data_IF_313800517917
#
_entry.id   IF_313800517917
#
_cell.length_a   1.000
_cell.length_b   1.000
_cell.length_c   1.000
_cell.angle_alpha   90.00
_cell.angle_beta   90.00
_cell.angle_gamma   90.00
#
_symmetry.space_group_name_H-M   'P 1'
#
loop_
_entity.id
_entity.type
_entity.pdbx_description
1 polymer ?
#
# COMPACT_ATOMS: atom_id res chain seq x y z
N UNK A 1 27.00 -12.20 -1.54
CA UNK A 1 26.04 -13.70 -0.58
C UNK A 1 24.90 -13.19 0.13
N UNK A 2 24.45 -14.07 0.78
CA UNK A 2 23.10 -14.11 1.81
C UNK A 2 23.54 -14.88 2.22
N UNK A 3 22.93 -14.83 4.20
CA UNK A 3 22.43 -15.17 5.05
C UNK A 3 21.08 -16.18 4.97
N UNK A 4 20.19 -17.16 5.08
CA UNK A 4 19.60 -17.57 4.67
C UNK A 4 19.00 -18.53 5.52
N UNK A 5 17.70 -18.44 6.44
CA UNK A 5 16.63 -19.26 7.06
C UNK A 5 15.83 -20.94 5.84
N UNK A 6 16.98 -22.34 6.04
CA UNK A 6 16.24 -23.11 5.88
C UNK A 6 15.39 -23.88 7.06
N UNK A 7 14.13 -23.37 6.37
CA UNK A 7 12.96 -24.00 6.40
C UNK A 7 12.86 -25.49 7.32
N UNK A 8 13.20 -25.76 6.57
CA UNK A 8 13.48 -27.77 6.18
C UNK A 8 14.04 -28.14 7.23
N UNK A 9 15.68 -27.71 7.50
CA UNK A 9 16.10 -28.14 8.36
C UNK A 9 16.69 -27.28 9.58
N UNK A 10 15.87 -26.29 9.95
CA UNK A 10 15.42 -25.55 11.15
C UNK A 10 16.77 -24.57 11.31
N UNK A 11 17.58 -24.35 10.82
CA UNK A 11 18.77 -23.91 10.56
C UNK A 11 19.50 -23.11 9.48
N UNK A 12 20.35 -21.71 9.84
CA UNK A 12 20.83 -21.18 8.71
C UNK A 12 21.70 -21.35 7.88
N UNK A 13 21.83 -21.32 6.62
CA UNK A 13 22.80 -21.59 5.28
C UNK A 13 23.18 -19.92 4.90
N UNK A 14 24.31 -20.32 4.39
CA UNK A 14 24.78 -19.11 3.98
C UNK A 14 24.99 -19.64 2.37
N UNK A 15 24.56 -18.54 1.22
CA UNK A 15 24.69 -18.44 -0.16
C UNK A 15 25.97 -17.84 -0.48
N UNK A 16 26.80 -18.43 -1.04
CA UNK A 16 27.89 -17.60 -1.68
C UNK A 16 27.90 -17.34 -3.14
N UNK A 17 27.31 -15.34 -3.34
CA UNK A 17 27.07 -15.31 -4.57
C UNK A 17 28.02 -13.48 -4.58
N UNK A 18 28.20 -13.48 -6.15
CA UNK A 18 28.76 -12.03 -6.31
C UNK A 18 28.02 -11.27 -6.62
N UNK A 19 26.38 -11.25 -6.44
CA UNK A 19 25.62 -10.53 -6.91
C UNK A 19 24.41 -10.47 -5.96
N UNK A 20 23.95 -9.54 -5.33
CA UNK A 20 22.55 -9.87 -4.72
C UNK A 20 21.44 -9.18 -5.03
N UNK A 21 20.48 -9.23 -5.62
CA UNK A 21 19.38 -8.29 -6.28
C UNK A 21 18.20 -8.41 -4.58
N UNK A 22 17.85 -7.29 -4.53
CA UNK A 22 16.80 -7.19 -3.54
C UNK A 22 15.47 -6.88 -3.90
N UNK A 23 14.56 -7.99 -3.75
CA UNK A 23 13.24 -7.41 -4.91
C UNK A 23 12.17 -7.57 -3.32
N UNK A 24 12.22 -7.51 -2.50
CA UNK A 24 11.49 -7.68 -1.44
C UNK A 24 10.42 -7.50 -1.13
N UNK A 25 9.85 -5.91 -1.68
CA UNK A 25 9.10 -5.25 -2.26
C UNK A 25 9.11 -4.27 -1.03
N UNK A 26 7.76 -3.55 -0.41
CA UNK A 26 7.87 -2.66 0.72
C UNK A 26 7.70 -3.49 2.25
N UNK A 27 6.99 -2.16 3.33
CA UNK A 27 6.79 -2.52 4.70
C UNK A 27 5.59 -2.08 4.91
N UNK A 28 4.36 -2.76 3.92
CA UNK A 28 2.66 -1.81 4.52
C UNK A 28 2.27 -2.71 5.64
N UNK A 29 2.59 -4.11 5.94
CA UNK A 29 2.34 -4.47 7.13
C UNK A 29 2.75 -3.89 8.22
N UNK A 30 3.68 -3.03 8.30
CA UNK A 30 4.28 -2.18 9.70
C UNK A 30 2.82 -1.55 9.97
N UNK A 31 1.63 -1.21 9.27
CA UNK A 31 -0.01 -0.80 10.19
C UNK A 31 0.60 0.66 10.56
N UNK A 32 1.41 1.23 9.13
CA UNK A 32 1.44 2.47 10.31
C UNK A 32 0.12 3.35 10.57
N UNK A 33 0.53 4.12 11.38
CA UNK A 33 -0.31 4.72 12.63
C UNK A 33 -2.03 4.10 12.41
N UNK A 34 -2.46 3.05 12.53
CA UNK A 34 -3.09 1.76 12.49
C UNK A 34 -4.21 1.48 11.54
N UNK A 35 -3.85 1.91 10.14
CA UNK A 35 -4.47 1.85 9.09
C UNK A 35 -4.33 0.89 8.61
N UNK A 36 -5.30 0.23 7.82
CA UNK A 36 -5.68 -1.61 7.49
C UNK A 36 -4.60 -1.21 6.12
N UNK A 37 -4.14 -2.58 5.73
CA UNK A 37 -3.57 -2.56 4.48
C UNK A 37 -3.61 -4.03 3.29
N UNK A 38 -3.27 -2.81 1.89
CA UNK A 38 -3.61 -3.78 1.14
C UNK A 38 -2.57 -5.12 0.87
N UNK A 39 -1.36 -4.88 1.24
CA UNK A 39 -0.60 -5.59 1.12
C UNK A 39 -0.10 -6.72 1.47
N UNK A 40 0.90 -7.96 0.79
CA UNK A 40 0.47 -8.93 1.26
C UNK A 40 1.53 -9.43 2.79
N UNK A 41 1.55 -10.70 3.50
CA UNK A 41 1.69 -10.50 5.15
C UNK A 41 3.12 -10.46 5.25
N UNK A 42 4.10 -10.50 4.12
CA UNK A 42 5.40 -10.70 3.57
C UNK A 42 6.06 -9.03 3.62
N UNK A 43 4.71 -7.95 3.34
CA UNK A 43 5.61 -6.81 3.02
C UNK A 43 6.02 -5.97 4.52
N UNK A 44 6.47 -6.60 4.95
CA UNK A 44 7.57 -6.01 6.47
C UNK A 44 8.33 -5.28 6.68
N UNK A 45 9.39 -4.77 5.60
CA UNK A 45 10.46 -3.89 5.20
C UNK A 45 12.13 -4.51 5.52
N UNK A 46 11.81 -5.80 5.56
CA UNK A 46 13.09 -6.54 6.12
C UNK A 46 14.15 -6.29 5.28
N UNK A 47 13.80 -6.33 3.82
CA UNK A 47 14.70 -5.56 2.71
C UNK A 47 15.14 -4.43 2.74
N UNK A 48 14.65 -3.58 3.17
CA UNK A 48 14.88 -2.29 4.05
C UNK A 48 15.93 -2.51 4.92
N UNK A 49 15.81 -2.89 6.06
CA UNK A 49 16.56 -3.49 7.53
C UNK A 49 18.32 -4.20 6.72
N UNK A 50 17.83 -5.24 5.63
CA UNK A 50 19.04 -5.56 5.08
C UNK A 50 20.11 -4.54 4.71
N UNK A 51 19.08 -3.83 3.75
CA UNK A 51 19.87 -2.72 2.74
C UNK A 51 20.14 -1.55 3.73
N UNK A 52 19.90 -0.96 4.70
CA UNK A 52 20.47 -0.28 5.69
C UNK A 52 21.91 -0.74 6.91
N UNK A 53 21.46 -2.12 6.88
CA UNK A 53 22.59 -2.75 7.65
C UNK A 53 23.90 -2.98 6.66
N UNK A 54 23.71 -2.69 5.29
CA UNK A 54 25.14 -3.07 4.73
C UNK A 54 25.18 -1.21 4.67
N UNK A 55 25.40 -0.25 4.89
CA UNK A 55 25.35 1.22 4.73
C UNK A 55 24.59 1.53 3.18
N UNK A 56 23.61 1.29 2.90
CA UNK A 56 22.90 1.62 1.90
C UNK A 56 22.10 2.86 2.72
N UNK A 57 21.47 4.43 1.79
CA UNK A 57 20.70 5.00 2.05
C UNK A 57 19.40 4.76 1.50
N UNK A 58 18.68 4.93 2.30
CA UNK A 58 17.28 4.95 2.45
C UNK A 58 16.69 6.50 1.98
N UNK A 59 16.03 6.89 0.72
CA UNK A 59 15.26 7.66 0.38
C UNK A 59 13.54 7.61 1.20
N UNK A 60 12.83 8.74 1.25
CA UNK A 60 11.50 9.20 1.30
C UNK A 60 11.15 8.07 2.21
N UNK A 61 11.67 7.73 3.81
CA UNK A 61 11.06 6.65 4.50
C UNK A 61 9.94 6.86 4.95
N UNK A 62 9.16 7.59 5.05
CA UNK A 62 7.66 8.32 5.03
C UNK A 62 6.81 8.40 4.50
N UNK A 63 7.27 8.13 2.92
CA UNK A 63 6.63 8.35 2.17
C UNK A 63 5.62 7.26 1.68
N UNK A 64 4.67 6.79 2.24
CA UNK A 64 3.52 5.58 1.97
C UNK A 64 2.43 6.63 1.03
N UNK A 65 1.99 5.50 0.45
CA UNK A 65 0.50 5.91 -0.57
C UNK A 65 -0.61 5.18 0.29
N UNK A 66 -1.57 5.80 0.52
CA UNK A 66 -3.04 5.38 0.99
C UNK A 66 -3.88 5.04 -0.05
N UNK A 67 -4.47 3.79 -0.02
CA UNK A 67 -5.21 3.86 -1.85
C UNK A 67 -6.71 4.13 -0.56
N UNK A 68 -7.52 5.07 -1.42
CA UNK A 68 -9.01 5.60 -0.95
C UNK A 68 -9.76 4.60 -0.77
N UNK A 69 -9.94 3.58 -1.68
CA UNK A 69 -10.73 2.48 -1.91
C UNK A 69 -10.58 1.23 -1.09
N UNK A 70 -10.27 1.13 0.17
CA UNK A 70 -9.95 0.12 0.82
C UNK A 70 -10.69 -0.26 1.43
N UNK A 71 -12.02 -1.35 1.88
CA UNK A 71 -13.09 -1.71 1.80
C UNK A 71 -12.61 -1.79 3.79
N UNK A 72 -13.97 -1.06 4.26
CA UNK A 72 -13.71 -0.62 5.46
C UNK A 72 -15.07 -1.76 6.49
N UNK A 73 -15.79 -2.73 5.88
CA UNK A 73 -16.48 -3.30 5.89
C UNK A 73 -17.62 -4.60 4.88
N UNK A 74 -17.15 -5.71 5.06
CA UNK A 74 -17.11 -6.55 6.61
C UNK A 74 -15.78 -6.49 6.82
N UNK A 75 -15.60 -7.12 7.91
CA UNK A 75 -14.60 -7.17 8.96
C UNK A 75 -13.52 -7.85 8.80
N UNK A 76 -13.88 -8.49 7.96
CA UNK A 76 -13.14 -9.91 7.18
C UNK A 76 -12.44 -9.63 6.09
N UNK A 77 -13.11 -8.55 5.17
CA UNK A 77 -12.38 -7.74 4.62
C UNK A 77 -11.67 -6.68 4.24
N UNK A 78 -11.94 -5.81 5.28
CA UNK A 78 -11.13 -4.66 6.09
C UNK A 78 -9.58 -4.82 5.73
N UNK A 79 -9.43 -3.64 4.95
CA UNK A 79 -8.09 -3.53 4.41
C UNK A 79 -8.21 -3.98 2.47
N UNK A 80 -8.89 -4.94 2.12
CA UNK A 80 -8.49 -5.70 1.14
C UNK A 80 -8.70 -4.36 -0.43
N UNK A 81 -8.47 -4.30 -1.35
CA UNK A 81 -8.45 -3.04 -2.36
C UNK A 81 -9.81 -3.35 -2.90
N UNK A 82 -10.90 -2.44 -3.41
CA UNK A 82 -11.40 -2.51 -4.41
C UNK A 82 -10.64 -1.25 -4.93
N UNK A 83 -11.03 -1.88 -6.36
CA UNK A 83 -10.31 -1.22 -7.64
C UNK A 83 -10.74 0.23 -8.04
N UNK A 84 -10.08 0.85 -8.34
CA UNK A 84 -10.18 2.33 -8.96
C UNK A 84 -10.67 2.27 -10.26
N UNK A 85 -10.93 1.18 -10.90
CA UNK A 85 -11.89 0.95 -12.37
C UNK A 85 -13.61 1.52 -11.71
N UNK A 86 -13.55 0.70 -10.66
CA UNK A 86 -15.02 0.72 -10.54
C UNK A 86 -15.48 2.23 -10.36
N UNK A 87 -14.24 3.30 -9.33
CA UNK A 87 -15.11 4.77 -9.44
C UNK A 87 -15.03 5.29 -10.94
N UNK A 88 -14.15 4.98 -11.74
CA UNK A 88 -13.97 5.22 -13.32
C UNK A 88 -14.82 4.88 -14.26
N UNK A 89 -15.42 4.03 -13.57
CA UNK A 89 -17.31 3.46 -14.26
C UNK A 89 -18.41 3.78 -14.34
N UNK A 90 -18.33 4.81 -13.02
CA UNK A 90 -19.33 5.77 -12.77
C UNK A 90 -19.67 5.46 -11.04
N UNK A 91 -18.66 4.49 -10.22
CA UNK A 91 -18.89 4.58 -8.90
C UNK A 91 -19.08 5.87 -8.20
N UNK A 92 -19.44 6.62 -7.47
CA UNK A 92 -19.64 7.97 -6.54
C UNK A 92 -19.07 7.36 -5.19
N UNK A 93 -18.40 8.38 -4.31
CA UNK A 93 -17.93 8.70 -3.34
C UNK A 93 -18.98 9.81 -2.23
N UNK A 94 -19.69 8.91 -1.65
CA UNK A 94 -20.22 9.50 -1.01
C UNK A 94 -20.78 9.85 0.94
N UNK A 95 -20.66 10.23 1.79
CA UNK A 95 -20.99 10.20 3.19
C UNK A 95 -22.11 9.69 3.86
N UNK A 96 -22.40 10.18 4.80
CA UNK A 96 -23.34 8.90 5.73
C UNK A 96 -25.02 9.85 4.83
N UNK A 97 -24.83 10.89 4.60
CA UNK A 97 -25.66 11.68 4.00
C UNK A 97 -26.07 11.47 3.27
N UNK A 98 -25.37 10.66 2.42
CA UNK A 98 -25.24 10.39 0.41
C UNK A 98 -24.80 11.59 -0.10
N UNK A 99 -24.38 12.52 0.73
CA UNK A 99 -23.82 14.04 -0.16
C UNK A 99 -22.39 13.66 -0.54
N UNK A 100 -22.20 13.82 -2.33
CA UNK A 100 -21.09 14.18 -2.62
C UNK A 100 -19.96 14.84 -2.25
N UNK A 101 -18.58 15.15 -1.84
CA UNK A 101 -18.13 15.29 -1.13
C UNK A 101 -17.14 16.13 -1.83
N UNK A 102 -16.23 15.27 -2.58
CA UNK A 102 -15.46 15.07 -3.61
C UNK A 102 -15.38 14.46 -5.18
N UNK A 103 -14.68 14.90 -6.30
CA UNK A 103 -14.51 14.13 -7.56
C UNK A 103 -13.88 12.72 -7.18
N UNK A 104 -13.98 11.15 -7.76
CA UNK A 104 -13.43 10.40 -7.50
C UNK A 104 -12.70 10.04 -8.13
N UNK A 105 -12.28 10.58 -9.54
CA UNK A 105 -11.32 10.66 -10.34
C UNK A 105 -10.11 11.77 -9.74
N UNK A 106 -10.00 12.35 -8.72
CA UNK A 106 -8.89 13.19 -8.57
C UNK A 106 -7.41 12.52 -8.06
N UNK A 107 -6.41 12.92 -7.27
CA UNK A 107 -5.53 12.20 -6.92
C UNK A 107 -5.84 11.26 -5.73
N UNK A 108 -4.79 10.31 -5.74
CA UNK A 108 -5.17 9.43 -4.68
C UNK A 108 -5.47 9.97 -3.18
N UNK A 109 -4.08 10.68 -3.19
CA UNK A 109 -3.81 11.19 -1.67
C UNK A 109 -4.95 12.02 -1.40
N UNK A 110 -5.11 13.22 -2.48
CA UNK A 110 -6.32 13.97 -1.98
C UNK A 110 -7.35 13.49 -1.74
N UNK A 111 -8.02 11.95 -2.45
CA UNK A 111 -9.34 11.51 -2.08
C UNK A 111 -8.74 11.05 -1.15
N UNK A 112 -7.66 10.56 -0.50
CA UNK A 112 -7.88 9.53 0.65
C UNK A 112 -7.84 10.36 2.28
N UNK A 113 -7.07 11.48 1.71
CA UNK A 113 -7.54 12.53 2.82
C UNK A 113 -8.70 13.31 2.79
N UNK A 114 -9.93 13.21 2.25
CA UNK A 114 -10.56 13.77 2.11
C UNK A 114 -11.99 13.22 2.66
N UNK A 115 -11.71 11.46 2.47
CA UNK A 115 -12.20 10.57 3.22
C UNK A 115 -11.88 10.46 4.13
N UNK A 116 -10.70 10.76 5.03
CA UNK A 116 -10.75 10.58 6.41
C UNK A 116 -10.54 12.01 6.98
N UNK A 117 -11.21 13.27 6.73
CA UNK A 117 -11.50 14.08 6.83
C UNK A 117 -13.23 13.80 7.20
N UNK A 118 -14.18 13.31 6.02
CA UNK A 118 -15.50 13.19 5.98
C UNK A 118 -15.57 12.03 7.93
N UNK A 119 -14.95 11.04 7.72
CA UNK A 119 -15.11 10.37 8.98
C UNK A 119 -14.39 11.30 10.07
N UNK A 120 -13.20 11.64 10.10
CA UNK A 120 -13.30 12.58 11.57
C UNK A 120 -14.02 13.40 12.13
N UNK A 121 -15.15 14.34 10.73
CA UNK A 121 -15.57 15.16 11.14
C UNK A 121 -17.38 14.71 11.13
N UNK A 122 -17.08 13.35 11.83
CA UNK A 122 -18.54 12.42 12.19
C UNK A 122 -19.74 12.93 10.78
N UNK A 123 -19.22 12.77 9.86
CA UNK A 123 -19.99 12.62 8.25
C UNK A 123 -19.89 11.01 7.75
N UNK A 124 -18.40 10.18 8.34
CA UNK A 124 -18.75 8.62 7.61
C UNK A 124 -19.44 7.86 8.75
N UNK A 125 -20.37 7.12 7.70
CA UNK A 125 -20.81 6.06 8.20
C UNK A 125 -20.45 4.83 8.81
N UNK A 126 -20.65 4.50 10.27
CA UNK A 126 -20.13 3.51 11.53
C UNK A 126 -20.89 2.21 10.79
N UNK A 127 -19.33 0.93 11.67
CA UNK A 127 -19.86 -0.26 11.17
C UNK A 127 -19.99 -0.34 12.41
N UNK A 128 -20.95 -2.03 12.65
CA UNK A 128 -21.17 -2.64 13.91
C UNK A 128 -20.07 -2.65 14.38
N UNK A 129 -18.91 -2.79 14.15
CA UNK A 129 -17.44 -2.85 14.96
C UNK A 129 -16.63 -1.69 15.19
N UNK A 130 -17.59 -0.79 15.11
CA UNK A 130 -17.20 0.87 15.36
C UNK A 130 -15.82 1.38 14.61
N UNK A 131 -15.86 1.17 13.37
CA UNK A 131 -15.10 1.64 12.23
C UNK A 131 -15.95 2.31 11.46
N UNK A 132 -15.31 3.33 10.77
CA UNK A 132 -15.90 4.12 10.21
C UNK A 132 -15.36 4.39 8.49
N UNK A 133 -16.19 4.81 7.62
CA UNK A 133 -15.85 4.66 6.29
C UNK A 133 -16.66 5.67 5.69
N UNK A 134 -16.65 6.12 4.25
CA UNK A 134 -18.00 6.37 3.55
C UNK A 134 -18.22 5.26 2.68
N UNK A 135 -19.29 5.87 1.42
CA UNK A 135 -20.31 4.52 0.51
C UNK A 135 -19.16 5.09 -0.54
N UNK A 136 -18.94 3.41 -1.22
CA UNK A 136 -18.88 3.50 -2.32
C UNK A 136 -19.96 3.16 -3.45
N UNK A 137 -20.89 3.95 -4.07
CA UNK A 137 -22.20 4.21 -4.71
C UNK A 137 -21.62 3.04 -5.85
N UNK A 138 -21.45 1.72 -5.57
CA UNK A 138 -21.37 0.78 -6.82
C UNK A 138 -22.92 0.70 -7.70
N UNK A 139 -24.18 0.34 -6.67
CA UNK A 139 -25.32 0.66 -8.04
C UNK A 139 -25.27 1.56 -8.90
N UNK A 140 -24.74 2.70 -8.77
CA UNK A 140 -25.05 3.52 -9.44
C UNK A 140 -24.04 3.39 -10.85
N UNK A 141 -23.12 2.23 -11.20
CA UNK A 141 -22.40 1.58 -12.04
C UNK A 141 -23.62 1.13 -13.37
N UNK A 142 -24.83 0.27 -12.64
CA UNK A 142 -25.45 -0.55 -13.22
C UNK A 142 -26.50 0.83 -13.94
N UNK A 143 -27.01 1.33 -13.00
CA UNK A 143 -27.88 2.90 -13.31
C UNK A 143 -27.29 3.71 -14.24
N UNK A 144 -26.00 3.89 -14.41
CA UNK A 144 -25.15 4.92 -15.56
C UNK A 144 -25.34 3.91 -17.11
N UNK A 145 -24.65 2.49 -16.71
CA UNK A 145 -24.17 2.35 -18.15
C UNK A 145 -25.25 0.56 -18.22
N UNK A 146 -25.86 0.79 -17.62
CA UNK A 146 -27.05 -0.50 -17.91
C UNK A 146 -26.69 -1.97 -16.94
N UNK A 147 -28.03 -2.57 -16.91
CA UNK A 147 -28.07 -3.34 -16.09
C UNK A 147 -26.93 -4.74 -15.97
N UNK A 148 -26.66 -4.73 -15.21
CA UNK A 148 -25.67 -6.16 -15.02
C UNK A 148 -24.03 -5.71 -15.02
N UNK A 149 -24.02 -4.27 -15.75
CA UNK A 149 -22.72 -4.22 -15.88
C UNK A 149 -21.47 -4.22 -15.02
N UNK A 150 -21.63 -4.02 -13.34
CA UNK A 150 -20.78 -4.23 -12.70
C UNK A 150 -20.52 -5.32 -12.87
N UNK A 151 -21.72 -6.55 -12.18
CA UNK A 151 -21.19 -8.02 -12.19
C UNK A 151 -20.43 -8.55 -13.54
N UNK A 152 -20.50 -7.61 -14.73
CA UNK A 152 -19.96 -8.35 -16.16
C UNK A 152 -18.57 -7.61 -16.23
N UNK A 153 -18.10 -6.81 -15.39
CA UNK A 153 -16.37 -6.06 -15.66
C UNK A 153 -16.24 -5.93 -14.26
N UNK A 154 -16.35 -6.44 -13.11
CA UNK A 154 -15.98 -7.08 -12.34
C UNK A 154 -16.58 -8.04 -11.17
N UNK A 155 -16.68 -8.92 -12.02
CA UNK A 155 -17.22 -10.02 -11.12
C UNK A 155 -16.20 -10.84 -10.05
N UNK A 156 -15.09 -10.60 -9.84
CA UNK A 156 -14.37 -10.74 -8.53
C UNK A 156 -14.49 -9.87 -7.19
N UNK A 157 -14.96 -8.69 -7.39
CA UNK A 157 -15.66 -8.30 -6.40
C UNK A 157 -16.99 -8.49 -6.15
N UNK A 158 -17.66 -8.72 -6.79
CA UNK A 158 -19.18 -8.87 -6.62
C UNK A 158 -19.05 -10.10 -5.93
N UNK A 159 -18.25 -11.47 -6.08
CA UNK A 159 -18.22 -12.74 -5.80
C UNK A 159 -17.81 -12.35 -4.37
N UNK A 160 -17.31 -11.63 -4.36
CA UNK A 160 -15.83 -11.30 -3.07
C UNK A 160 -16.72 -11.04 -2.19
N UNK A 161 -18.11 -9.86 -1.99
CA UNK A 161 -18.32 -9.33 -1.14
C UNK A 161 -20.00 -10.05 -0.72
N UNK A 162 -20.72 -10.97 -1.89
CA UNK A 162 -21.74 -11.75 -1.87
C UNK A 162 -21.46 -12.73 -1.09
N UNK A 163 -20.17 -13.27 -0.78
CA UNK A 163 -19.72 -14.42 0.27
C UNK A 163 -20.22 -14.30 1.81
N UNK A 164 -20.40 -12.36 1.89
CA UNK A 164 -21.00 -11.98 3.17
C UNK A 164 -22.31 -11.27 3.30
N UNK A 165 -23.19 -11.82 2.21
CA UNK A 165 -24.51 -11.33 2.00
C UNK A 165 -24.62 -9.83 1.89
N UNK A 166 -23.40 -9.31 0.86
CA UNK A 166 -23.57 -8.01 0.28
C UNK A 166 -23.65 -8.07 -1.40
N UNK A 167 -24.62 -7.88 -2.12
CA UNK A 167 -24.78 -7.46 -3.34
C UNK A 167 -23.84 -5.99 -3.54
N UNK A 168 -23.09 -6.30 -4.90
CA UNK A 168 -22.69 -4.38 -4.63
C UNK A 168 -23.33 -4.25 -5.65
N UNK A 169 -24.13 -4.77 -6.76
CA UNK A 169 -24.60 -3.79 -7.84
C UNK A 169 -26.26 -3.60 -7.05
N UNK A 170 -26.73 -3.93 -5.68
CA UNK A 170 -27.67 -2.88 -5.18
C UNK A 170 -27.68 -2.67 -3.80
N UNK A 171 -26.42 -2.79 -3.52
CA UNK A 171 -26.25 -1.46 -2.29
C UNK A 171 -24.34 -1.27 -2.29
N UNK A 172 -24.45 0.21 -1.88
CA UNK A 172 -23.30 0.43 -1.68
C UNK A 172 -22.08 -0.40 -1.12
N UNK A 173 -20.51 -0.07 -1.37
CA UNK A 173 -19.65 -0.73 -0.82
C UNK A 173 -19.22 0.29 0.74
N UNK A 174 -18.61 -0.07 1.33
CA UNK A 174 -18.07 1.22 2.68
C UNK A 174 -16.51 0.66 2.40
N UNK A 175 -16.33 2.26 2.18
CA UNK A 175 -14.30 2.02 2.21
C UNK A 175 -13.97 3.09 2.91
N UNK A 176 -12.89 2.80 3.24
CA UNK A 176 -11.54 3.49 3.57
C UNK A 176 -10.41 3.48 3.42
N UNK A 177 -9.93 4.81 3.65
CA UNK A 177 -8.64 4.53 3.04
C UNK A 177 -7.17 3.18 3.56
N UNK A 178 -6.40 2.99 2.78
CA UNK A 178 -5.68 1.39 2.85
C UNK A 178 -4.22 1.75 2.48
N UNK A 179 -3.09 1.46 3.39
CA UNK A 179 -2.42 1.34 3.21
C UNK A 179 -1.89 0.10 2.19
N UNK A 180 -1.34 0.82 1.22
CA UNK A 180 -0.89 0.09 -0.18
C UNK A 180 0.27 0.47 -1.06
N UNK A 181 1.29 1.09 -0.37
CA UNK A 181 2.18 1.03 -1.45
C UNK A 181 3.57 2.06 -0.63
N UNK A 182 4.77 1.35 -0.55
CA UNK A 182 5.96 2.37 -0.05
C UNK A 182 6.57 3.10 -1.01
N UNK A 183 6.13 4.56 -1.15
CA UNK A 183 7.00 5.06 -2.22
C UNK A 183 8.56 5.28 -1.72
N UNK A 184 8.75 5.65 -0.45
CA UNK A 184 10.25 5.41 -0.29
C UNK A 184 10.79 3.75 -0.16
N UNK A 185 12.26 4.34 0.05
CA UNK A 185 13.29 2.85 0.00
C UNK A 185 14.61 3.52 -0.26
N UNK A 186 15.32 2.07 -0.69
CA UNK A 186 16.92 1.99 -1.05
C UNK A 186 17.27 2.49 -1.80
N UNK A 187 17.97 3.29 -1.78
CA UNK A 187 18.47 4.37 -3.08
C UNK A 187 19.25 3.77 -3.95
N UNK A 188 18.86 4.02 -5.39
CA UNK A 188 19.03 3.03 -6.53
C UNK A 188 20.15 4.03 -7.64
N UNK A 189 20.69 3.87 -8.39
CA UNK A 189 21.17 4.64 -9.56
C UNK A 189 20.25 4.21 -10.57
N UNK A 190 20.04 4.61 -11.51
CA UNK A 190 19.27 4.09 -13.10
C UNK A 190 19.25 2.76 -13.34
N UNK A 191 20.62 2.26 -13.22
CA UNK A 191 20.58 0.51 -13.37
C UNK A 191 20.19 -0.20 -11.65
N UNK A 192 19.75 -0.03 -10.75
CA UNK A 192 19.75 -0.85 -9.83
C UNK A 192 20.68 -0.33 -8.58
N UNK A 193 21.44 -0.10 -9.10
CA UNK A 193 22.88 -0.11 -8.15
C UNK A 193 22.75 0.24 -6.69
N UNK A 194 23.17 0.17 -5.55
CA UNK A 194 22.70 0.63 -4.41
C UNK A 194 24.55 0.66 -4.29
N UNK A 195 24.70 1.76 -3.36
CA UNK A 195 25.86 2.03 -2.57
C UNK A 195 26.86 0.61 -2.02
N UNK A 196 26.10 -0.15 -2.05
CA UNK A 196 27.18 -1.27 -1.35
C UNK A 196 27.65 -2.35 -2.45
N UNK A 197 28.19 -2.50 -2.92
CA UNK A 197 28.93 -3.37 -4.23
C UNK A 197 28.72 -4.88 -4.07
N UNK A 198 28.22 -4.57 -5.06
CA UNK A 198 27.45 -6.41 -5.55
C UNK A 198 26.16 -6.47 -4.79
N UNK A 199 25.60 -5.03 -4.47
CA UNK A 199 23.81 -5.52 -3.90
C UNK A 199 23.66 -4.35 -5.02
N UNK A 200 22.20 -5.07 -5.21
CA UNK A 200 21.51 -4.34 -6.43
C UNK A 200 19.60 -4.44 -5.66
N UNK A 201 19.20 -3.19 -6.28
CA UNK A 201 17.65 -3.40 -5.92
C UNK A 201 16.42 -2.74 -6.72
N UNK A 202 15.60 -3.53 -6.64
CA UNK A 202 14.64 -3.12 -7.80
C UNK A 202 13.16 -3.61 -7.39
N UNK A 203 12.07 -2.64 -7.83
CA UNK A 203 10.86 -2.28 -7.47
C UNK A 203 10.35 -2.00 -5.83
N UNK A 204 9.18 -2.27 -5.13
CA UNK A 204 8.71 -1.50 -3.92
C UNK A 204 9.73 -1.32 -3.15
N UNK A 205 10.72 -1.84 -2.88
CA UNK A 205 11.87 -2.00 -2.00
C UNK A 205 12.75 -0.82 -2.52
N UNK A 206 12.70 -0.02 -3.52
CA UNK A 206 13.08 0.90 -4.03
C UNK A 206 12.84 2.41 -4.22
N UNK A 207 13.16 3.46 -3.17
CA UNK A 207 12.69 4.87 -2.94
C UNK A 207 13.81 5.56 -4.17
N UNK A 208 12.92 6.52 -4.11
CA UNK A 208 12.88 7.67 -5.25
C UNK A 208 12.40 7.80 -6.74
N UNK A 209 12.15 6.49 -7.17
CA UNK A 209 11.81 6.44 -8.16
C UNK A 209 10.36 7.14 -8.95
N UNK A 210 9.75 7.00 -8.06
CA UNK A 210 7.92 7.16 -8.22
C UNK A 210 8.15 8.90 -6.76
N UNK A 211 9.09 9.84 -6.46
CA UNK A 211 9.04 10.37 -5.65
C UNK A 211 8.13 10.17 -4.52
N UNK A 212 7.16 11.22 -4.39
CA UNK A 212 6.71 10.89 -2.56
C UNK A 212 4.98 10.73 -2.97
N UNK A 213 4.75 10.29 -4.24
CA UNK A 213 3.50 10.10 -4.63
C UNK A 213 3.29 9.29 -5.97
N UNK A 214 3.19 7.54 -5.90
CA UNK A 214 3.63 7.16 -7.44
C UNK A 214 2.20 6.80 -8.08
N UNK A 215 1.76 7.11 -9.80
CA UNK A 215 1.20 7.00 -10.27
C UNK A 215 0.00 5.55 -10.45
N UNK A 216 -0.85 5.85 -10.70
CA UNK A 216 -1.20 4.33 -11.10
C UNK A 216 -0.56 3.50 -12.08
N UNK A 217 -0.74 2.44 -12.08
CA UNK A 217 -0.23 1.22 -12.76
C UNK A 217 1.33 1.60 -12.67
N UNK A 218 1.97 2.50 -12.65
CA UNK A 218 3.49 2.45 -12.73
C UNK A 218 4.15 1.59 -11.82
N UNK A 219 3.99 0.81 -10.61
CA UNK A 219 4.30 -0.27 -9.72
C UNK A 219 4.68 -1.45 -10.83
N UNK A 220 3.76 -1.55 -12.13
CA UNK A 220 4.10 -2.70 -12.85
C UNK A 220 5.11 -2.23 -13.80
N UNK A 221 5.04 -0.93 -14.18
CA UNK A 221 6.21 -0.78 -15.00
C UNK A 221 7.84 -0.78 -14.39
N UNK A 222 7.69 -0.25 -13.34
CA UNK A 222 8.72 -0.28 -12.48
C UNK A 222 9.47 -1.80 -12.31
N UNK A 223 8.66 -2.34 -11.41
CA UNK A 223 9.31 -4.06 -11.50
C UNK A 223 9.85 -4.74 -12.65
N UNK A 224 8.88 -4.41 -14.16
CA UNK A 224 9.78 -5.13 -15.46
C UNK A 224 10.67 -3.99 -16.01
N UNK A 225 11.04 -2.86 -15.84
CA UNK A 225 11.97 -2.09 -16.06
C UNK A 225 12.93 -2.34 -15.80
N UNK A 226 12.93 -1.78 -14.24
CA UNK A 226 14.67 -1.40 -13.27
C UNK A 226 14.80 -3.18 -12.57
N UNK A 227 13.77 -3.73 -12.55
CA UNK A 227 14.08 -5.43 -12.62
C UNK A 227 15.22 -6.13 -13.90
N UNK A 228 14.92 -5.72 -14.63
CA UNK A 228 15.42 -6.24 -15.93
C UNK A 228 17.05 -5.53 -15.80
N UNK A 229 16.97 -3.87 -15.20
CA UNK A 229 18.41 -2.91 -15.34
C UNK A 229 18.96 -3.37 -14.27
N UNK A 230 18.42 -4.05 -13.23
CA UNK A 230 19.11 -4.22 -12.46
C UNK A 230 20.01 -5.74 -12.55
N UNK A 231 19.45 -6.62 -13.22
CA UNK A 231 19.54 -7.79 -13.46
C UNK A 231 21.11 -7.69 -14.59
N UNK A 232 20.85 -7.19 -15.66
CA UNK A 232 21.83 -6.76 -16.51
C UNK A 232 22.79 -6.24 -15.79
N UNK A 233 22.69 -4.96 -15.49
CA UNK A 233 24.18 -4.06 -14.44
C UNK A 233 24.74 -4.90 -13.41
N UNK A 234 23.89 -6.01 -13.36
CA UNK A 234 24.85 -6.89 -11.81
C UNK A 234 24.98 -7.97 -13.00
N UNK A 235 24.97 -8.35 -13.83
CA UNK A 235 25.89 -9.23 -14.88
C UNK A 235 26.93 -8.74 -15.53
N UNK A 236 26.84 -7.04 -15.84
CA UNK A 236 28.09 -6.37 -16.37
C UNK A 236 29.18 -6.32 -15.13
N UNK A 237 28.59 -5.80 -14.19
CA UNK A 237 29.42 -5.70 -12.85
C UNK A 237 29.89 -6.21 -11.64
N UNK A 238 30.01 -7.71 -12.48
CA UNK A 238 29.95 -8.68 -11.37
C UNK A 238 31.71 -8.39 -10.07
N UNK A 239 31.39 -8.19 -9.14
CA UNK A 239 32.64 -7.53 -7.72
C UNK A 239 33.40 -8.83 -8.44
N UNK A 240 35.03 -9.33 -7.64
CA UNK A 240 35.49 -10.34 -7.56
C UNK A 240 34.97 -10.93 -6.72
N UNK A 241 35.22 -12.35 -6.50
CA UNK A 241 34.70 -13.32 -5.44
C UNK A 241 35.81 -13.28 -4.04
N UNK A 242 34.81 -13.10 -3.28
CA UNK A 242 35.16 -12.97 -1.89
C UNK A 242 35.52 -14.34 -1.50
N UNK A 243 36.43 -14.59 -0.49
CA UNK A 243 36.37 -16.11 0.38
C UNK A 243 34.57 -15.50 1.56
N UNK A 244 34.24 -16.81 1.40
CA UNK A 244 33.25 -16.61 2.70
C UNK A 244 33.66 -16.65 4.13
N UNK A 245 32.98 -15.81 4.83
CA UNK A 245 33.65 -15.85 5.85
C UNK A 245 32.28 -16.42 6.88
N UNK A 246 32.72 -16.82 7.85
CA UNK A 246 31.71 -17.34 8.90
C UNK A 246 31.60 -16.68 10.06
N UNK A 247 31.85 -15.39 10.01
CA UNK A 247 31.55 -14.18 10.61
C UNK A 247 30.28 -13.93 10.72
N UNK A 248 29.67 -13.73 9.98
CA UNK A 248 27.97 -13.45 9.76
C UNK A 248 27.41 -14.66 9.87
N UNK A 249 27.75 -15.51 10.02
CA UNK A 249 26.92 -16.58 10.52
C UNK A 249 26.65 -16.83 11.65
N UNK A 250 28.08 -16.64 12.56
CA UNK A 250 28.04 -16.86 13.72
C UNK A 250 27.40 -15.59 14.67
N UNK A 251 27.29 -14.32 13.86
CA UNK A 251 26.92 -12.93 14.42
C UNK A 251 25.08 -13.72 14.32
N UNK A 252 24.56 -13.85 13.06
CA UNK A 252 23.25 -14.35 12.87
C UNK A 252 22.85 -15.03 13.24
N UNK A 253 23.73 -16.01 14.39
CA UNK A 253 23.13 -17.29 15.29
C UNK A 253 22.83 -16.93 16.67
N UNK A 254 23.78 -15.96 16.74
CA UNK A 254 23.53 -15.47 17.81
C UNK A 254 22.44 -14.30 18.61
N UNK A 255 22.07 -13.88 17.03
CA UNK A 255 20.91 -12.45 17.36
C UNK A 255 19.75 -13.87 17.21
N UNK A 256 19.70 -14.89 16.45
CA UNK A 256 18.48 -15.92 16.12
C UNK A 256 18.20 -16.20 17.53
N UNK A 257 19.52 -17.06 18.30
CA UNK A 257 19.17 -17.62 19.71
C UNK A 257 18.46 -16.46 20.63
N UNK A 258 18.95 -15.20 21.05
CA UNK A 258 18.65 -14.06 21.58
C UNK A 258 16.85 -13.86 21.14
N UNK A 259 16.51 -14.54 20.12
CA UNK A 259 15.23 -13.93 19.36
C UNK A 259 14.25 -14.56 20.37
N UNK A 260 13.57 -14.64 22.09
CA UNK A 260 12.96 -15.11 22.24
C UNK A 260 11.48 -15.25 21.76
N UNK A 261 10.62 -16.28 21.74
CA UNK A 261 9.60 -15.86 21.65
C UNK A 261 8.37 -14.81 21.84
N UNK A 262 9.58 -13.63 22.52
CA UNK A 262 8.69 -12.79 23.05
C UNK A 262 8.09 -11.80 21.75
N UNK A 263 6.84 -12.12 21.28
CA UNK A 263 6.44 -11.11 20.76
C UNK A 263 6.13 -9.50 21.06
N UNK A 264 6.98 -8.76 22.11
CA UNK A 264 7.21 -7.61 22.47
C UNK A 264 8.09 -6.82 21.60
N UNK A 265 9.36 -7.46 21.08
CA UNK A 265 9.79 -6.63 20.54
C UNK A 265 9.82 -6.15 19.63
N UNK A 266 9.64 -4.55 19.84
CA UNK A 266 9.58 -3.76 18.93
C UNK A 266 10.47 -4.06 17.43
N UNK A 267 10.26 -3.58 16.48
CA UNK A 267 11.42 -3.64 15.03
C UNK A 267 11.72 -2.10 15.33
N UNK A 268 13.05 -2.36 15.75
CA UNK A 268 13.86 -1.27 15.58
C UNK A 268 13.07 -0.47 14.35
N UNK A 269 12.67 1.06 14.87
CA UNK A 269 11.76 1.98 13.91
C UNK A 269 13.30 2.44 12.64
N UNK A 270 12.89 2.19 11.75
CA UNK A 270 13.77 2.72 11.02
C UNK A 270 13.26 4.50 10.36
N UNK A 271 11.98 4.68 10.27
CA UNK A 271 11.22 5.94 10.79
C UNK A 271 11.30 6.98 11.42
N UNK A 272 11.14 8.20 10.92
CA UNK A 272 10.34 8.73 12.28
C UNK A 272 9.56 8.70 13.21
N UNK A 273 9.88 9.10 14.58
CA UNK A 273 8.04 9.13 15.45
C UNK A 273 7.41 9.81 14.57
N UNK A 274 6.31 9.26 15.19
CA UNK A 274 4.87 10.27 14.62
C UNK A 274 4.70 11.22 14.76
N UNK A 275 5.02 11.98 15.51
CA UNK A 275 5.69 13.54 15.69
C UNK A 275 6.27 14.28 14.55
N UNK A 276 6.82 13.78 13.69
CA UNK A 276 7.02 14.27 11.98
C UNK A 276 6.19 14.09 10.96
N UNK A 277 5.21 12.92 11.18
CA UNK A 277 3.73 12.93 10.41
C UNK A 277 2.95 13.90 10.95
N UNK A 278 2.65 14.40 11.57
CA UNK A 278 1.57 15.28 12.35
C UNK A 278 1.99 16.37 11.32
N UNK A 279 2.99 16.95 11.01
CA UNK A 279 3.47 18.15 10.51
C UNK A 279 2.67 18.21 8.87
N UNK A 280 3.19 16.40 8.15
CA UNK A 280 3.05 16.86 6.95
C UNK A 280 1.56 16.70 7.14
N UNK A 281 0.47 16.35 7.88
CA UNK A 281 -0.81 16.04 7.79
C UNK A 281 -1.20 17.58 7.80
N UNK A 282 -0.67 18.71 8.59
CA UNK A 282 -0.97 20.24 8.93
C UNK A 282 -0.64 21.66 7.55
N UNK A 283 0.46 20.34 7.00
CA UNK A 283 0.94 21.49 5.75
C UNK A 283 -0.23 21.41 4.36
N UNK A 284 -0.75 20.35 4.50
CA UNK A 284 -1.58 19.91 3.37
C UNK A 284 -3.01 21.15 4.07
N UNK A 285 -3.52 21.31 5.05
CA UNK A 285 -4.64 22.27 5.17
C UNK A 285 -4.31 23.92 4.81
N UNK A 286 -3.10 24.09 3.82
CA UNK A 286 -3.17 25.30 3.33
C UNK A 286 -3.29 25.45 1.82
N UNK A 287 -3.54 24.90 1.26
CA UNK A 287 -3.87 25.28 -0.38
C UNK A 287 -5.38 24.24 -0.51
N UNK A 288 -6.40 25.75 -0.06
CA UNK A 288 -7.38 25.10 -1.18
C UNK A 288 -7.01 25.91 -2.78
N UNK A 289 -7.68 24.52 -3.97
CA UNK A 289 -7.30 24.85 -5.04
C UNK A 289 -8.81 25.35 -5.39
N UNK A 290 -8.94 27.19 -5.46
CA UNK A 290 -10.56 27.76 -6.68
C UNK A 290 -11.16 26.52 -6.99
N UNK A 291 -12.25 26.48 -6.72
CA UNK A 291 -13.45 25.74 -7.34
C UNK A 291 -13.78 26.79 -8.83
N UNK A 292 -12.89 26.29 -10.18
CA UNK A 292 -13.23 27.16 -10.76
C UNK A 292 -13.39 26.15 -12.00
N UNK A 293 -14.69 26.02 -12.31
CA UNK A 293 -15.52 25.16 -13.34
C UNK A 293 -15.63 23.46 -13.99
N UNK A 294 -16.16 23.29 -12.85
CA UNK A 294 -17.33 22.11 -12.94
C UNK A 294 -18.56 22.46 -12.99
N UNK A 295 -19.25 22.03 -14.33
CA UNK A 295 -20.51 22.21 -14.11
C UNK A 295 -21.54 20.68 -13.06
N UNK A 296 -22.03 21.65 -12.17
CA UNK A 296 -22.70 20.75 -11.61
C UNK A 296 -24.19 20.13 -12.23
N UNK A 297 -24.15 18.83 -13.08
CA UNK A 297 -25.68 18.18 -12.64
C UNK A 297 -25.97 17.84 -11.52
N UNK A 298 -27.31 18.80 -11.09
CA UNK A 298 -27.77 18.96 -10.32
C UNK A 298 -27.72 17.23 -8.85
N UNK A 299 -28.83 17.52 -7.87
CA UNK A 299 -28.36 16.32 -7.17
C UNK A 299 -28.85 15.54 -7.12
N UNK A 300 -28.20 13.83 -7.03
CA UNK A 300 -29.12 12.60 -7.56
C UNK A 300 -30.19 12.54 -6.27
N UNK A 301 -31.35 12.35 -6.54
CA UNK A 301 -32.43 12.40 -5.70
C UNK A 301 -32.28 10.54 -4.96
N UNK A 302 -31.41 9.84 -5.29
CA UNK A 302 -30.90 8.49 -5.08
C UNK A 302 -30.38 8.67 -2.94
N UNK A 303 -31.09 8.14 -2.47
CA UNK A 303 -30.64 7.47 -0.93
C UNK A 303 -30.21 6.13 -1.42
N UNK A 304 -29.24 6.21 -0.92
CA UNK A 304 -28.54 4.50 -0.64
C UNK A 304 -29.18 4.26 0.88
N UNK A 305 -29.99 2.82 0.33
CA UNK A 305 -30.18 2.08 1.11
C UNK A 305 -28.93 2.09 2.53
N UNK A 306 -29.48 1.91 3.75
CA UNK A 306 -29.04 1.48 4.92
C UNK A 306 -28.47 -0.11 5.42
N UNK A 307 -27.55 -0.53 4.43
CA UNK A 307 -26.86 -1.91 4.74
C UNK A 307 -27.27 -2.80 5.61
N UNK A 308 -27.49 -1.62 7.11
CA UNK A 308 -27.32 -2.19 8.53
C UNK A 308 -29.19 -2.30 9.07
N UNK A 309 -30.08 -1.62 8.18
CA UNK A 309 -31.10 -1.24 8.96
C UNK A 309 -31.74 -2.74 8.34
N UNK A 310 -32.06 -3.03 9.44
CA UNK A 310 -33.38 -4.81 9.04
C UNK A 310 -34.70 -3.92 9.86
#
# INVERSE_FOLDING_TARGET
GAVLWDRNKGDLVTVSARAVILATGGSGQLRLQGFPTSNHLGATGDGLVLAYRQGCKLLHGESYQYHPSGTAYPEALVGQLVTESIRSTGAQVVNAEGERFIGEMTFRDVLAAAIIREVAEKRGAQTPTHRAGVWLDTPLIDIINGEGTLRRQFPGIVHRFERYQIDPAKQPILIYPTLHYQNGGIQVDRDGCTEAKGLWAAGEVTGGLHGTNRLMGNSLLDITVFGRRAALSAQNDLPPRRPVTLTCLKKSREQFKNISDRREVLSPQLFPTQAGMKVAFELQKAEEPSATGFNSSGPSTYEPPDPFSK
#
